data_IF_489122759717
#
_entry.id   IF_489122759717
#
_cell.length_a   1.000
_cell.length_b   1.000
_cell.length_c   1.000
_cell.angle_alpha   90.00
_cell.angle_beta   90.00
_cell.angle_gamma   90.00
#
_symmetry.space_group_name_H-M   'P 1'
#
loop_
_entity.id
_entity.type
_entity.pdbx_description
1 polymer ?
#
# COMPACT_ATOMS: atom_id res chain seq x y z
N UNK A 1 -11.87 -2.74 -25.10
CA UNK A 1 -11.86 -1.37 -24.19
C UNK A 1 -10.94 -1.68 -23.35
N UNK A 2 -9.24 -1.55 -23.45
CA UNK A 2 -8.93 -1.39 -22.72
C UNK A 2 -7.71 -0.28 -22.86
N UNK A 3 -8.42 1.06 -22.50
CA UNK A 3 -7.45 2.55 -22.57
C UNK A 3 -6.90 2.24 -20.93
N UNK A 4 -6.11 1.64 -20.79
CA UNK A 4 -5.55 1.84 -19.51
C UNK A 4 -3.94 2.18 -19.48
N UNK A 5 -4.25 3.91 -20.09
CA UNK A 5 -2.95 4.39 -20.38
C UNK A 5 -2.54 5.52 -18.35
N UNK A 6 -1.89 4.07 -17.98
CA UNK A 6 -2.26 4.17 -16.87
C UNK A 6 -0.79 4.31 -15.93
N UNK A 7 -0.72 5.61 -15.82
CA UNK A 7 0.82 6.19 -15.13
C UNK A 7 0.98 5.28 -14.10
N UNK A 8 2.49 5.24 -14.44
CA UNK A 8 2.93 4.24 -13.12
C UNK A 8 3.63 5.05 -11.89
N UNK A 9 3.15 4.62 -10.97
CA UNK A 9 3.61 5.12 -10.03
C UNK A 9 5.11 4.43 -9.72
N UNK A 10 5.62 5.44 -8.09
CA UNK A 10 7.74 4.83 -7.94
C UNK A 10 7.40 3.83 -7.60
N UNK A 11 6.65 3.49 -6.70
CA UNK A 11 6.39 1.74 -5.95
C UNK A 11 6.53 0.70 -6.65
N UNK A 12 5.48 1.24 -8.13
CA UNK A 12 5.31 -0.01 -9.53
C UNK A 12 6.62 0.25 -9.54
N UNK A 13 6.84 1.37 -10.70
CA UNK A 13 8.44 0.66 -11.12
C UNK A 13 9.17 -0.10 -10.31
N UNK A 14 9.39 0.68 -8.79
CA UNK A 14 10.64 -0.09 -8.21
C UNK A 14 10.60 -1.40 -7.95
N UNK A 15 9.16 -1.98 -7.88
CA UNK A 15 8.31 -3.23 -7.96
C UNK A 15 9.17 -4.35 -9.30
N UNK A 16 8.89 -3.76 -10.17
CA UNK A 16 9.18 -4.33 -11.46
C UNK A 16 10.94 -4.56 -11.55
N UNK A 17 11.64 -3.41 -11.40
CA UNK A 17 12.88 -3.40 -11.54
C UNK A 17 13.29 -4.49 -10.70
N UNK A 18 12.93 -4.37 -9.60
CA UNK A 18 13.47 -5.57 -8.42
C UNK A 18 13.04 -6.66 -8.81
N UNK A 19 11.96 -7.34 -9.64
CA UNK A 19 11.80 -8.85 -10.32
C UNK A 19 12.67 -8.67 -11.38
N UNK A 20 12.48 -7.42 -12.48
CA UNK A 20 13.35 -7.85 -13.75
C UNK A 20 14.68 -7.97 -13.28
N UNK A 21 15.21 -7.59 -12.56
CA UNK A 21 16.74 -7.77 -12.14
C UNK A 21 16.66 -7.75 -10.74
N UNK A 22 16.78 -8.73 -10.31
CA UNK A 22 16.89 -9.29 -8.86
C UNK A 22 18.50 -9.39 -8.07
N UNK A 23 19.21 -8.84 -9.22
CA UNK A 23 20.44 -8.55 -8.45
C UNK A 23 20.97 -6.82 -8.22
N UNK A 24 19.93 -6.41 -8.48
CA UNK A 24 20.19 -4.96 -8.17
C UNK A 24 19.32 -4.25 -7.22
N UNK A 25 19.85 -3.59 -6.57
CA UNK A 25 19.40 -2.64 -5.16
C UNK A 25 19.34 -1.60 -5.73
N UNK A 26 17.39 -1.33 -5.36
CA UNK A 26 17.20 0.41 -5.08
C UNK A 26 17.79 0.60 -4.24
N UNK A 27 18.32 2.42 -4.31
CA UNK A 27 18.83 3.41 -3.92
C UNK A 27 20.41 2.90 -3.48
N UNK A 28 20.62 2.05 -4.19
CA UNK A 28 22.19 1.57 -4.63
C UNK A 28 23.07 1.15 -6.05
N UNK A 29 22.29 0.70 -6.72
CA UNK A 29 22.48 1.06 -8.34
C UNK A 29 21.09 1.47 -9.22
N UNK A 30 20.06 1.97 -8.98
CA UNK A 30 19.10 2.53 -9.46
C UNK A 30 18.23 3.35 -8.34
N UNK A 31 17.79 4.48 -9.11
CA UNK A 31 16.64 4.94 -8.33
C UNK A 31 15.47 5.19 -9.22
N UNK A 32 14.02 5.16 -8.97
CA UNK A 32 12.99 5.18 -9.23
C UNK A 32 12.57 6.49 -8.96
N UNK A 33 11.84 7.87 -9.46
CA UNK A 33 10.81 8.73 -9.37
C UNK A 33 10.08 9.06 -10.34
N UNK A 34 9.07 9.91 -10.07
CA UNK A 34 7.88 10.71 -11.14
C UNK A 34 7.86 12.18 -11.18
N UNK A 35 7.54 12.49 -12.01
CA UNK A 35 7.07 13.88 -12.28
C UNK A 35 6.47 14.36 -11.02
N UNK A 36 5.71 15.26 -10.55
CA UNK A 36 5.10 15.88 -10.18
C UNK A 36 4.89 17.60 -10.04
N UNK A 37 3.46 17.58 -10.10
CA UNK A 37 2.90 19.33 -10.37
C UNK A 37 3.40 20.12 -8.91
N UNK A 38 4.15 21.57 -9.51
CA UNK A 38 5.27 22.35 -8.18
C UNK A 38 3.65 23.10 -6.80
N UNK A 39 2.52 22.70 -7.02
CA UNK A 39 1.85 23.40 -6.64
C UNK A 39 1.19 22.41 -5.76
N UNK A 40 0.36 21.66 -6.37
CA UNK A 40 -0.52 20.62 -5.71
C UNK A 40 0.12 19.24 -5.38
N UNK A 41 1.90 18.80 -5.62
CA UNK A 41 2.06 17.38 -5.53
C UNK A 41 1.64 16.44 -6.20
N UNK A 42 0.89 16.49 -7.19
CA UNK A 42 0.27 15.38 -7.49
C UNK A 42 1.20 14.88 -8.85
N UNK A 43 0.99 13.35 -8.53
CA UNK A 43 1.98 12.89 -10.38
C UNK A 43 1.11 13.24 -11.50
N UNK A 44 2.23 13.78 -11.95
CA UNK A 44 2.07 14.09 -13.23
C UNK A 44 2.52 13.35 -14.81
N UNK A 45 3.43 12.54 -14.46
CA UNK A 45 3.39 11.62 -15.80
C UNK A 45 4.07 10.47 -14.66
N UNK A 46 4.15 9.26 -16.03
CA UNK A 46 4.59 7.79 -15.49
C UNK A 46 5.92 8.20 -14.99
N UNK A 47 6.33 7.13 -13.91
CA UNK A 47 7.47 6.92 -12.46
C UNK A 47 8.69 6.55 -14.23
N UNK A 48 9.80 7.26 -13.81
CA UNK A 48 11.23 6.73 -14.61
C UNK A 48 12.44 6.30 -13.11
N UNK A 49 13.35 6.09 -14.35
CA UNK A 49 14.56 5.72 -13.48
C UNK A 49 15.09 7.20 -13.74
N UNK A 50 15.43 7.95 -13.16
CA UNK A 50 16.65 9.18 -13.57
C UNK A 50 17.97 8.61 -13.28
N UNK A 51 18.13 7.63 -12.42
CA UNK A 51 19.31 7.19 -11.97
C UNK A 51 19.83 5.92 -12.58
N UNK A 52 20.51 4.91 -13.40
CA UNK A 52 20.68 3.94 -13.26
C UNK A 52 22.69 3.66 -13.79
N UNK A 53 23.27 3.20 -12.62
CA UNK A 53 24.87 2.94 -12.44
C UNK A 53 24.74 1.07 -13.39
N UNK A 54 24.28 0.52 -13.55
CA UNK A 54 24.77 -0.70 -14.42
C UNK A 54 24.88 0.01 -16.03
N UNK A 55 26.25 -0.58 -16.27
CA UNK A 55 26.42 -0.50 -17.61
C UNK A 55 26.30 -1.26 -18.93
N UNK A 56 26.42 -2.45 -18.07
CA UNK A 56 25.83 -3.44 -18.72
C UNK A 56 24.72 -4.59 -18.90
N UNK A 57 23.29 -3.44 -18.62
CA UNK A 57 22.58 -3.36 -18.50
C UNK A 57 21.69 -2.27 -19.22
N UNK A 58 20.88 -2.00 -20.27
CA UNK A 58 20.24 -0.99 -20.72
C UNK A 58 19.58 -0.23 -19.67
N UNK A 59 19.10 1.14 -19.91
CA UNK A 59 18.63 1.86 -18.45
C UNK A 59 16.72 1.49 -18.92
N UNK A 60 16.20 0.94 -18.43
CA UNK A 60 14.72 1.09 -18.81
C UNK A 60 14.26 2.69 -18.60
N UNK A 61 13.55 2.51 -19.93
CA UNK A 61 12.66 3.80 -20.10
C UNK A 61 11.12 3.73 -19.72
N UNK A 62 10.29 4.69 -19.43
CA UNK A 62 8.59 4.61 -18.81
C UNK A 62 8.28 3.44 -19.76
N UNK A 63 8.11 3.62 -20.91
CA UNK A 63 8.21 3.21 -22.00
C UNK A 63 7.68 1.27 -21.68
N UNK A 64 9.11 0.68 -21.03
CA UNK A 64 9.68 -0.44 -20.61
C UNK A 64 9.11 -0.62 -19.50
N UNK A 65 8.81 0.17 -18.40
CA UNK A 65 8.16 0.01 -17.60
C UNK A 65 6.83 -0.47 -17.43
N UNK A 66 5.98 0.30 -18.04
CA UNK A 66 4.06 0.13 -18.40
C UNK A 66 4.15 -0.84 -19.66
N UNK A 67 5.23 -1.65 -20.53
CA UNK A 67 5.02 -2.46 -21.19
C UNK A 67 5.13 -4.19 -19.97
N UNK A 68 6.22 -4.00 -19.10
CA UNK A 68 6.37 -4.74 -18.13
C UNK A 68 5.19 -4.60 -16.94
N UNK A 69 4.35 -3.84 -17.19
CA UNK A 69 3.65 -3.93 -15.64
C UNK A 69 2.60 -4.67 -15.82
N UNK A 70 1.62 -5.17 -16.78
CA UNK A 70 0.92 -5.95 -16.65
C UNK A 70 0.98 -7.36 -16.45
N UNK A 71 2.79 -8.33 -16.43
CA UNK A 71 3.14 -8.98 -15.98
C UNK A 71 3.46 -9.32 -14.63
N UNK A 72 3.60 -8.30 -13.29
CA UNK A 72 3.57 -7.63 -12.26
C UNK A 72 2.60 -6.99 -11.87
N UNK A 73 1.24 -6.54 -12.22
CA UNK A 73 0.36 -6.31 -11.54
C UNK A 73 -0.03 -7.00 -10.46
N UNK A 74 -0.64 -7.93 -10.88
CA UNK A 74 -1.45 -9.04 -9.83
C UNK A 74 -0.99 -9.70 -8.63
N UNK A 75 0.77 -9.63 -8.58
CA UNK A 75 1.59 -9.88 -7.48
C UNK A 75 1.80 -8.77 -6.47
N UNK A 76 1.89 -7.58 -7.27
CA UNK A 76 1.91 -6.00 -6.75
C UNK A 76 1.05 -5.56 -5.45
N UNK A 77 -0.63 -6.13 -6.66
CA UNK A 77 -1.67 -6.25 -5.30
C UNK A 77 -1.86 -7.06 -4.34
N UNK A 78 -1.83 -8.25 -4.64
CA UNK A 78 -1.76 -9.22 -3.41
C UNK A 78 -0.36 -8.71 -2.78
N UNK A 79 0.46 -8.61 -2.74
CA UNK A 79 1.54 -8.12 -2.00
C UNK A 79 1.93 -7.05 -0.85
N UNK A 80 1.75 -5.99 -1.79
CA UNK A 80 1.73 -5.08 -1.71
C UNK A 80 0.58 -3.73 -1.26
N UNK A 81 0.08 -3.65 -2.23
CA UNK A 81 -1.44 -2.65 -2.28
C UNK A 81 -2.12 -3.22 -1.20
N UNK A 82 -3.31 -4.25 -1.60
CA UNK A 82 -4.09 -4.73 -1.17
C UNK A 82 -3.92 -4.66 0.64
N UNK A 83 -2.59 -5.29 1.16
CA UNK A 83 -2.41 -5.61 2.28
C UNK A 83 -1.99 -3.94 3.16
N UNK A 84 -1.28 -3.16 2.07
CA UNK A 84 -1.41 -1.79 2.73
C UNK A 84 -2.44 -1.17 3.06
N UNK A 85 -3.48 -1.00 1.79
CA UNK A 85 -5.12 -0.30 1.88
C UNK A 85 -5.46 -1.49 2.93
N UNK A 86 -5.40 -2.25 3.20
CA UNK A 86 -6.32 -2.72 4.31
C UNK A 86 -5.59 -2.52 6.04
N UNK A 87 -3.98 -2.50 6.02
CA UNK A 87 -3.74 -1.77 7.13
C UNK A 87 -4.07 -0.10 7.19
N UNK A 88 -4.02 0.04 6.53
CA UNK A 88 -4.07 1.57 6.28
C UNK A 88 -5.81 1.84 6.68
N UNK A 89 -6.73 0.96 6.39
CA UNK A 89 -8.14 1.04 7.09
C UNK A 89 -8.34 0.36 8.79
N UNK A 90 -7.59 -0.69 9.07
CA UNK A 90 -7.33 -1.01 10.05
C UNK A 90 -7.18 0.26 11.17
N UNK A 91 -5.84 0.86 10.91
CA UNK A 91 -4.84 2.00 11.73
C UNK A 91 -5.99 2.89 11.71
N UNK A 92 -6.58 3.38 11.13
CA UNK A 92 -7.79 4.40 11.04
C UNK A 92 -8.70 4.18 12.19
N UNK A 93 -9.37 2.84 12.30
CA UNK A 93 -10.22 1.98 12.95
C UNK A 93 -9.68 1.96 14.10
N UNK A 94 -8.43 1.32 14.76
CA UNK A 94 -7.86 1.01 15.70
C UNK A 94 -8.03 2.70 16.55
N UNK A 95 -7.57 3.75 15.99
CA UNK A 95 -7.51 5.25 16.10
C UNK A 95 -8.66 5.63 17.18
N UNK A 96 -10.22 5.44 16.48
CA UNK A 96 -11.34 5.40 16.55
C UNK A 96 -11.78 4.77 17.50
N UNK A 97 -11.77 3.77 17.60
CA UNK A 97 -11.93 2.55 18.65
C UNK A 97 -11.52 2.64 19.76
N UNK A 98 -9.77 3.41 19.83
CA UNK A 98 -9.05 4.17 21.18
C UNK A 98 -10.15 5.23 21.52
N UNK A 99 -10.23 6.05 21.01
CA UNK A 99 -11.08 7.16 21.43
C UNK A 99 -12.14 7.12 22.13
N UNK A 100 -13.33 5.87 21.53
CA UNK A 100 -14.02 5.63 22.04
C UNK A 100 -14.41 4.36 23.17
N UNK A 101 -13.10 3.29 23.42
CA UNK A 101 -12.60 3.09 24.84
C UNK A 101 -12.87 4.39 26.21
N UNK A 102 -11.65 5.33 25.48
CA UNK A 102 -11.47 6.51 26.56
C UNK A 102 -12.85 6.96 26.96
N UNK A 103 -13.85 7.28 26.02
CA UNK A 103 -14.86 7.87 26.10
C UNK A 103 -15.55 7.22 27.31
N UNK A 104 -15.75 5.59 26.85
CA UNK A 104 -16.95 4.66 27.80
C UNK A 104 -16.18 4.88 29.35
N UNK A 105 -14.80 4.89 29.16
CA UNK A 105 -14.11 4.78 30.99
C UNK A 105 -14.49 5.44 31.45
N UNK A 106 -14.44 6.86 30.86
CA UNK A 106 -14.80 8.59 31.67
C UNK A 106 -16.29 8.26 31.97
N UNK A 107 -16.91 8.19 31.27
CA UNK A 107 -18.73 7.77 31.48
C UNK A 107 -18.57 6.78 32.94
N UNK A 108 -18.34 5.88 33.09
CA UNK A 108 -17.87 5.14 33.89
C UNK A 108 -19.20 3.55 33.13
N UNK A 109 -19.02 3.54 32.20
CA UNK A 109 -19.52 2.20 31.27
C UNK A 109 -18.75 1.37 31.17
N UNK A 110 -18.47 0.11 31.75
CA UNK A 110 -17.51 -1.22 32.13
C UNK A 110 -18.44 -1.95 30.92
N UNK A 111 -19.39 -2.20 30.86
CA UNK A 111 -20.36 -3.04 30.09
C UNK A 111 -19.71 -2.37 27.95
N UNK A 112 -19.66 -0.96 27.87
CA UNK A 112 -19.54 -0.53 26.54
C UNK A 112 -18.15 -0.48 26.69
N UNK A 113 -17.20 -0.27 27.21
CA UNK A 113 -15.86 -0.25 27.70
C UNK A 113 -15.28 -1.42 26.92
N UNK A 114 -15.51 -2.33 27.83
CA UNK A 114 -15.65 -4.05 27.38
C UNK A 114 -15.42 -4.50 26.55
N UNK A 115 -16.61 -4.09 25.32
CA UNK A 115 -17.27 -4.43 24.19
C UNK A 115 -16.14 -3.42 23.11
N UNK A 116 -15.91 -2.42 23.39
CA UNK A 116 -15.10 -1.59 22.41
C UNK A 116 -13.35 -2.08 22.87
N UNK A 117 -12.59 -2.20 24.01
CA UNK A 117 -11.57 -3.18 23.80
C UNK A 117 -11.64 -4.57 23.38
N UNK A 118 -12.72 -5.43 23.12
CA UNK A 118 -12.95 -6.71 22.42
C UNK A 118 -12.99 -6.45 20.71
N UNK A 119 -13.53 -5.32 20.54
CA UNK A 119 -14.11 -4.85 19.07
C UNK A 119 -12.61 -4.52 18.72
N UNK A 120 -11.58 -3.25 19.26
CA UNK A 120 -10.26 -2.93 18.83
C UNK A 120 -9.51 -4.41 18.88
N UNK A 121 -9.35 -5.42 19.55
CA UNK A 121 -8.52 -6.49 19.09
C UNK A 121 -9.06 -7.45 17.87
N UNK A 122 -10.19 -7.79 17.82
CA UNK A 122 -10.92 -7.94 16.83
C UNK A 122 -10.29 -7.24 15.49
N UNK A 123 -9.79 -5.91 15.63
CA UNK A 123 -9.73 -4.94 14.41
C UNK A 123 -8.10 -5.37 14.42
N UNK A 124 -7.31 -5.77 15.59
CA UNK A 124 -5.51 -6.15 15.72
C UNK A 124 -5.66 -7.88 14.78
N UNK A 125 -6.40 -8.17 14.97
CA UNK A 125 -6.37 -10.02 14.42
C UNK A 125 -6.84 -9.48 12.75
N UNK A 126 -7.12 -8.82 12.13
CA UNK A 126 -7.38 -8.72 10.83
C UNK A 126 -6.29 -9.11 9.94
N UNK A 127 -5.20 -9.09 9.70
CA UNK A 127 -4.05 -9.33 9.10
C UNK A 127 -4.07 -10.79 9.10
N UNK A 128 -4.53 -11.41 10.43
CA UNK A 128 -4.37 -12.79 10.44
C UNK A 128 -5.25 -13.94 10.06
N UNK A 129 -6.49 -12.86 9.65
CA UNK A 129 -7.32 -13.38 8.74
C UNK A 129 -6.99 -14.59 7.54
N UNK A 130 -7.55 -15.59 7.53
CA UNK A 130 -7.22 -16.54 6.08
C UNK A 130 -7.25 -16.32 4.44
N UNK A 131 -8.22 -15.04 4.73
CA UNK A 131 -8.44 -14.31 3.34
C UNK A 131 -7.86 -13.00 3.35
N UNK A 132 -7.12 -12.94 4.51
CA UNK A 132 -5.95 -11.83 4.16
C UNK A 132 -5.11 -11.66 3.19
N UNK A 133 -5.14 -10.65 2.44
CA UNK A 133 -5.36 -9.16 2.24
C UNK A 133 -6.91 -9.10 1.73
N UNK A 134 -7.25 -9.64 0.42
CA UNK A 134 -8.23 -9.84 -0.47
C UNK A 134 -9.66 -9.62 -0.11
N UNK A 135 -9.49 -10.85 0.99
CA UNK A 135 -11.16 -11.30 1.65
C UNK A 135 -10.63 -10.96 3.19
N UNK A 136 -11.31 -9.68 3.39
CA UNK A 136 -11.17 -9.51 4.93
C UNK A 136 -12.67 -9.21 5.90
N UNK A 137 -12.84 -10.18 6.61
CA UNK A 137 -14.19 -9.71 7.31
C UNK A 137 -13.82 -8.72 8.37
N UNK A 138 -14.45 -7.67 8.59
CA UNK A 138 -14.14 -6.24 9.44
C UNK A 138 -14.98 -6.65 10.60
N UNK A 139 -14.36 -6.72 11.79
CA UNK A 139 -15.12 -6.37 12.94
C UNK A 139 -16.58 -5.55 13.26
N UNK A 140 -17.91 -5.74 13.51
CA UNK A 140 -18.65 -4.20 13.93
C UNK A 140 -18.54 -3.76 14.83
N UNK A 141 -18.75 -1.99 14.86
CA UNK A 141 -18.86 -1.77 16.21
C UNK A 141 -19.51 -1.70 16.98
N UNK A 142 -19.52 -2.08 17.87
CA UNK A 142 -20.68 -2.12 19.12
C UNK A 142 -21.49 -1.42 19.40
N UNK A 143 -22.58 -1.24 19.86
CA UNK A 143 -23.80 -0.39 19.48
C UNK A 143 -23.70 0.28 20.90
#
# INVERSE_FOLDING_TARGET
MTNSNTMLHVEQAAFILAKKFPQLARCIDYWVSHPVDEKTLNQTKSAWVPIWYPRDIPQPTPVDLLNWWPEFEAEYERTIDAPERVRKERDALLVEADRLVERAADAGDADREAALRRYRSALRDVPQQAGFPLDVVWPQLPA
#
